data_IF_686413796258
#
_entry.id   IF_686413796258
#
_cell.length_a   1.000
_cell.length_b   1.000
_cell.length_c   1.000
_cell.angle_alpha   90.00
_cell.angle_beta   90.00
_cell.angle_gamma   90.00
#
_symmetry.space_group_name_H-M   'P 1'
#
loop_
_entity.id
_entity.type
_entity.pdbx_description
1 polymer ?
#
# COMPACT_ATOMS: atom_id res chain seq x y z
N UNK A 1 27.43 -0.26 -24.61
CA UNK A 1 26.71 1.35 -24.82
C UNK A 1 26.14 1.72 -23.94
N UNK A 2 26.00 2.83 -23.67
CA UNK A 2 24.66 3.25 -22.37
C UNK A 2 23.29 3.28 -22.73
N UNK A 3 22.46 3.91 -21.11
CA UNK A 3 20.82 4.02 -21.67
C UNK A 3 21.13 5.49 -22.27
N UNK A 4 22.01 6.10 -22.22
CA UNK A 4 21.92 7.96 -22.70
C UNK A 4 22.68 7.67 -23.89
N UNK A 5 23.28 6.82 -24.80
CA UNK A 5 23.93 6.48 -25.94
C UNK A 5 22.76 6.20 -26.98
N UNK A 6 21.92 5.29 -26.42
CA UNK A 6 21.08 4.83 -27.06
C UNK A 6 19.33 4.65 -27.26
N UNK A 7 18.96 5.26 -25.96
CA UNK A 7 17.72 6.11 -26.01
C UNK A 7 17.86 7.27 -24.58
N UNK A 8 18.48 8.68 -25.46
CA UNK A 8 18.30 9.70 -24.84
C UNK A 8 17.03 10.62 -24.59
N UNK A 9 15.93 10.19 -24.62
CA UNK A 9 15.04 10.38 -24.26
C UNK A 9 14.59 10.13 -22.79
N UNK A 10 14.39 8.73 -23.02
CA UNK A 10 14.07 8.05 -21.93
C UNK A 10 15.21 7.97 -20.58
N UNK A 11 16.32 8.10 -20.62
CA UNK A 11 17.27 8.83 -20.12
C UNK A 11 16.92 9.84 -19.38
N UNK A 12 16.62 10.95 -20.42
CA UNK A 12 16.66 12.57 -19.89
C UNK A 12 15.26 12.34 -18.99
N UNK A 13 14.07 11.42 -19.48
CA UNK A 13 13.00 11.69 -18.65
C UNK A 13 13.10 10.84 -16.88
N UNK A 14 14.28 9.84 -17.08
CA UNK A 14 13.99 9.35 -16.16
C UNK A 14 14.86 10.28 -15.10
N UNK A 15 16.01 10.82 -15.33
CA UNK A 15 16.84 11.99 -14.83
C UNK A 15 15.80 12.90 -13.88
N UNK A 16 15.15 13.60 -14.87
CA UNK A 16 13.85 14.82 -14.91
C UNK A 16 12.93 13.75 -13.34
N UNK A 17 12.71 12.92 -13.41
CA UNK A 17 12.20 11.80 -12.21
C UNK A 17 12.61 12.08 -11.20
N UNK A 18 14.23 11.58 -10.99
CA UNK A 18 14.92 11.38 -10.15
C UNK A 18 15.07 12.92 -9.20
N UNK A 19 14.95 13.87 -9.97
CA UNK A 19 15.42 15.21 -10.00
C UNK A 19 14.35 15.73 -9.19
N UNK A 20 12.90 15.34 -9.88
CA UNK A 20 11.25 15.61 -8.91
C UNK A 20 11.20 14.80 -7.74
N UNK A 21 11.99 13.49 -7.66
CA UNK A 21 11.58 13.08 -6.09
C UNK A 21 12.73 13.50 -5.11
N UNK A 22 13.76 13.50 -5.78
CA UNK A 22 15.15 14.44 -4.79
C UNK A 22 14.86 15.88 -3.60
N UNK A 23 14.05 16.50 -4.74
CA UNK A 23 13.68 17.46 -4.67
C UNK A 23 12.28 18.18 -3.98
N UNK A 24 11.61 17.56 -3.95
CA UNK A 24 9.90 17.37 -3.61
C UNK A 24 10.00 16.30 -2.42
N UNK A 25 8.59 16.19 -1.90
CA UNK A 25 8.38 15.13 -0.27
C UNK A 25 7.57 14.78 -1.06
N UNK A 26 7.41 13.41 -1.00
CA UNK A 26 6.99 12.57 -1.51
C UNK A 26 6.00 11.97 0.26
N UNK A 27 4.74 12.16 -0.20
CA UNK A 27 3.55 11.58 1.45
C UNK A 27 2.40 11.26 0.61
N UNK A 28 2.43 10.84 -0.47
CA UNK A 28 1.36 9.53 -0.94
C UNK A 28 1.42 8.03 -0.27
N UNK A 29 0.50 8.06 0.77
CA UNK A 29 0.66 6.97 1.74
C UNK A 29 1.21 5.13 1.22
N UNK A 30 0.69 5.55 -0.01
CA UNK A 30 1.14 4.04 -1.38
C UNK A 30 2.17 4.17 -1.95
N UNK A 31 3.06 5.39 -1.39
CA UNK A 31 4.84 5.21 -2.19
C UNK A 31 5.67 5.11 -1.01
N UNK A 32 7.21 5.09 -1.89
CA UNK A 32 8.11 4.65 -0.94
C UNK A 32 9.05 4.40 -1.78
N UNK A 33 10.56 4.47 -0.96
CA UNK A 33 11.46 4.96 -1.65
C UNK A 33 12.08 3.39 -1.69
N UNK A 34 12.48 2.78 -2.73
CA UNK A 34 12.72 1.57 -2.52
C UNK A 34 14.39 1.11 -2.51
N UNK A 35 15.23 0.07 -1.59
CA UNK A 35 16.56 -0.14 -1.84
C UNK A 35 17.27 -0.04 -3.14
N UNK A 36 18.30 0.61 -3.09
CA UNK A 36 18.82 0.57 -4.48
C UNK A 36 19.22 -0.92 -4.99
N UNK A 37 19.91 -1.94 -4.04
CA UNK A 37 20.09 -3.27 -4.30
C UNK A 37 18.65 -4.05 -4.94
N UNK A 38 17.01 -3.70 -4.42
CA UNK A 38 15.95 -3.79 -5.15
C UNK A 38 15.83 -3.52 -6.27
N UNK A 39 16.56 -2.14 -7.17
CA UNK A 39 16.45 -1.63 -8.69
C UNK A 39 17.17 -2.20 -9.23
N UNK A 40 18.76 -2.61 -8.63
CA UNK A 40 19.95 -3.40 -9.22
C UNK A 40 19.28 -4.59 -9.82
N UNK A 41 18.73 -5.90 -9.00
CA UNK A 41 18.30 -6.91 -9.32
C UNK A 41 16.88 -6.69 -10.42
N UNK A 42 16.17 -6.10 -10.20
CA UNK A 42 14.95 -5.63 -11.14
C UNK A 42 15.90 -5.50 -12.51
N UNK A 43 16.85 -4.60 -13.04
CA UNK A 43 17.25 -4.35 -14.25
C UNK A 43 18.43 -5.73 -14.52
N UNK A 44 18.31 -6.82 -14.06
CA UNK A 44 19.59 -8.09 -14.22
C UNK A 44 18.62 -8.74 -15.43
N UNK A 45 19.96 -10.11 -15.75
CA UNK A 45 19.44 -10.51 -16.52
C UNK A 45 18.35 -11.65 -16.97
N UNK A 46 17.77 -11.59 -15.67
CA UNK A 46 16.31 -12.48 -14.52
C UNK A 46 15.10 -12.22 -15.93
N UNK A 47 15.29 -10.90 -16.35
CA UNK A 47 14.27 -10.53 -17.52
C UNK A 47 14.10 -11.55 -18.55
N UNK A 48 15.15 -12.10 -18.84
CA UNK A 48 15.14 -12.58 -20.14
C UNK A 48 14.41 -14.54 -19.75
N UNK A 49 13.93 -14.49 -18.63
CA UNK A 49 14.26 -16.03 -18.21
C UNK A 49 12.39 -16.29 -18.33
N UNK A 50 12.02 -17.41 -18.97
CA UNK A 50 10.67 -17.47 -18.91
C UNK A 50 10.05 -18.88 -18.07
N UNK A 51 9.55 -18.91 -16.84
CA UNK A 51 9.47 -20.00 -15.78
C UNK A 51 7.89 -19.92 -15.71
N UNK A 52 6.96 -20.69 -16.27
CA UNK A 52 5.85 -20.80 -16.14
C UNK A 52 5.93 -22.27 -15.21
N UNK A 53 5.34 -21.90 -14.49
CA UNK A 53 5.25 -22.86 -13.40
C UNK A 53 5.64 -22.71 -12.05
N UNK A 54 6.48 -23.91 -10.66
CA UNK A 54 6.03 -23.23 -9.61
C UNK A 54 7.76 -24.01 -9.73
N UNK A 55 8.58 -23.72 -8.47
CA UNK A 55 9.98 -24.37 -8.16
C UNK A 55 9.64 -26.18 -8.06
N UNK A 56 10.58 -26.82 -9.12
CA UNK A 56 11.04 -27.91 -8.88
C UNK A 56 9.54 -28.32 -9.65
N UNK A 57 8.83 -27.71 -10.82
CA UNK A 57 7.58 -27.79 -11.68
C UNK A 57 7.08 -27.18 -12.42
N UNK A 58 8.39 -26.99 -13.73
CA UNK A 58 8.36 -25.29 -14.53
C UNK A 58 8.03 -26.65 -15.93
N UNK A 59 6.95 -25.48 -16.28
CA UNK A 59 7.04 -26.04 -17.83
C UNK A 59 8.22 -26.36 -18.56
N UNK A 60 9.64 -25.17 -18.20
CA UNK A 60 10.46 -24.62 -19.69
C UNK A 60 11.61 -25.55 -18.54
N UNK A 61 12.73 -25.69 -19.62
CA UNK A 61 13.61 -26.26 -18.60
C UNK A 61 15.06 -24.78 -18.62
N UNK A 62 16.15 -24.89 -17.91
CA UNK A 62 16.72 -23.85 -17.70
C UNK A 62 16.58 -22.86 -16.69
N UNK A 63 15.69 -23.51 -15.59
CA UNK A 63 15.02 -23.35 -14.40
C UNK A 63 15.86 -23.54 -13.14
N UNK A 64 17.16 -24.18 -12.71
CA UNK A 64 17.83 -24.24 -11.68
C UNK A 64 18.22 -23.21 -10.84
N UNK A 65 18.55 -22.11 -11.24
CA UNK A 65 18.80 -20.84 -10.20
C UNK A 65 17.57 -20.14 -9.67
N UNK A 66 16.37 -19.67 -11.10
CA UNK A 66 15.32 -19.27 -10.85
C UNK A 66 14.31 -19.95 -9.81
N UNK A 67 14.33 -21.18 -9.69
CA UNK A 67 13.90 -21.74 -8.91
C UNK A 67 14.66 -22.25 -7.52
N UNK A 68 15.87 -21.84 -7.24
CA UNK A 68 16.70 -21.57 -6.16
C UNK A 68 15.94 -20.04 -5.51
N UNK A 69 16.06 -19.04 -6.78
CA UNK A 69 15.15 -17.25 -6.35
C UNK A 69 14.37 -17.33 -6.02
N UNK A 70 13.51 -18.09 -6.28
CA UNK A 70 11.90 -18.14 -5.73
C UNK A 70 11.81 -18.72 -4.71
N UNK A 71 12.72 -19.77 -4.58
CA UNK A 71 12.00 -20.78 -3.31
C UNK A 71 12.35 -19.82 -2.23
N UNK A 72 13.86 -18.90 -2.10
CA UNK A 72 14.46 -18.18 -1.16
C UNK A 72 13.26 -17.10 -1.37
N UNK A 73 12.43 -16.34 -2.09
CA UNK A 73 11.60 -15.71 -1.80
C UNK A 73 10.52 -16.03 -1.04
N UNK A 74 10.02 -17.24 -1.49
CA UNK A 74 8.90 -17.66 -0.61
C UNK A 74 9.31 -18.23 0.81
N UNK A 75 10.52 -18.58 1.20
CA UNK A 75 11.07 -18.86 2.88
C UNK A 75 11.11 -17.71 3.10
N UNK A 76 11.66 -16.81 2.61
CA UNK A 76 11.97 -15.49 3.50
C UNK A 76 10.30 -14.75 3.65
N UNK A 77 9.44 -14.82 2.80
CA UNK A 77 7.98 -14.08 2.92
C UNK A 77 7.48 -15.13 3.62
N UNK A 78 7.49 -16.63 4.13
CA UNK A 78 7.04 -16.85 5.33
C UNK A 78 7.30 -17.07 6.31
N UNK A 79 8.72 -16.77 6.82
CA UNK A 79 9.45 -15.85 7.81
C UNK A 79 9.06 -15.14 8.59
N UNK A 80 9.02 -13.92 7.45
CA UNK A 80 8.74 -12.37 7.33
C UNK A 80 7.49 -12.41 8.36
N UNK A 81 6.37 -12.69 7.67
CA UNK A 81 5.01 -12.83 7.93
C UNK A 81 4.48 -14.18 9.16
N UNK A 82 5.60 -14.92 9.46
CA UNK A 82 5.20 -16.08 10.42
C UNK A 82 3.53 -17.23 9.49
N UNK A 83 3.81 -17.42 8.19
CA UNK A 83 2.93 -18.07 7.90
C UNK A 83 3.51 -19.33 7.06
N UNK A 84 2.55 -20.33 7.09
CA UNK A 84 3.22 -21.61 6.73
C UNK A 84 3.14 -21.69 5.08
N UNK A 85 2.29 -21.03 4.44
CA UNK A 85 2.80 -20.84 2.83
C UNK A 85 2.62 -19.29 2.25
N UNK A 86 3.28 -19.47 1.21
CA UNK A 86 3.53 -18.22 0.34
C UNK A 86 3.55 -18.20 -1.04
N UNK A 87 3.16 -17.43 -1.96
CA UNK A 87 2.87 -17.32 -3.01
C UNK A 87 3.40 -15.84 -3.60
N UNK A 88 4.56 -15.85 -4.52
CA UNK A 88 5.61 -15.07 -4.63
C UNK A 88 5.25 -14.55 -6.33
N UNK A 89 4.04 -15.05 -6.88
CA UNK A 89 4.47 -14.65 -8.59
C UNK A 89 3.29 -13.45 -8.47
N UNK A 90 2.74 -12.89 -8.03
CA UNK A 90 1.44 -12.37 -8.22
C UNK A 90 2.11 -11.20 -8.70
N UNK A 91 1.64 -9.98 -9.77
CA UNK A 91 2.49 -9.24 -10.34
C UNK A 91 1.78 -7.89 -9.76
N UNK A 92 1.01 -7.86 -9.02
CA UNK A 92 0.50 -6.64 -8.23
C UNK A 92 -0.63 -7.36 -6.87
N UNK A 93 -0.97 -6.37 -5.76
CA UNK A 93 -2.17 -6.20 -5.33
C UNK A 93 -3.01 -6.79 -5.69
N UNK A 94 -3.45 -5.97 -7.09
CA UNK A 94 -5.17 -6.51 -7.07
C UNK A 94 -4.83 -7.67 -8.21
N UNK A 95 -3.68 -8.42 -8.74
CA UNK A 95 -3.70 -9.61 -9.33
C UNK A 95 -3.93 -10.83 -8.19
N UNK A 96 -2.88 -10.42 -6.66
CA UNK A 96 -3.27 -11.63 -5.67
C UNK A 96 -4.70 -11.11 -5.27
N UNK A 97 -5.07 -10.46 -5.46
CA UNK A 97 -6.51 -9.91 -4.76
C UNK A 97 -7.69 -11.13 -5.69
N UNK A 98 -7.58 -10.59 -6.74
CA UNK A 98 -8.33 -11.86 -8.28
C UNK A 98 -8.22 -13.24 -8.12
N UNK A 99 -6.34 -13.35 -7.67
CA UNK A 99 -6.42 -14.65 -7.58
C UNK A 99 -6.80 -15.75 -6.13
N UNK A 100 -7.23 -14.35 -5.10
CA UNK A 100 -7.80 -14.94 -3.66
C UNK A 100 -9.16 -15.16 -4.28
N UNK A 101 -9.70 -14.53 -5.07
CA UNK A 101 -11.12 -13.95 -5.13
C UNK A 101 -11.11 -15.60 -6.00
N UNK A 102 -10.86 -15.49 -7.30
CA UNK A 102 -10.89 -16.78 -7.96
C UNK A 102 -10.60 -18.62 -7.37
N UNK A 103 -9.61 -18.56 -6.61
CA UNK A 103 -9.10 -19.37 -5.64
C UNK A 103 -10.41 -20.02 -3.90
N UNK A 104 -11.09 -18.98 -4.08
CA UNK A 104 -12.02 -19.27 -2.81
C UNK A 104 -13.51 -19.34 -3.04
N UNK A 105 -14.01 -18.24 -4.46
CA UNK A 105 -15.31 -18.01 -4.62
C UNK A 105 -15.69 -18.76 -6.13
N UNK A 106 -16.98 -18.15 -6.45
CA UNK A 106 -17.43 -18.34 -8.32
C UNK A 106 -17.69 -17.20 -8.37
N UNK A 107 -17.46 -16.79 -9.37
CA UNK A 107 -18.38 -15.55 -10.12
C UNK A 107 -19.74 -15.82 -10.15
N UNK A 108 -20.31 -14.55 -9.27
CA UNK A 108 -21.53 -14.77 -9.12
C UNK A 108 -21.80 -14.11 -7.74
N UNK A 109 -21.10 -15.11 -6.87
CA UNK A 109 -20.67 -15.10 -5.44
C UNK A 109 -20.79 -13.95 -4.72
N UNK A 110 -21.10 -13.59 -3.60
CA UNK A 110 -20.88 -12.28 -2.77
C UNK A 110 -19.97 -12.03 -2.34
N UNK A 111 -19.58 -10.57 -2.06
CA UNK A 111 -18.45 -10.10 -1.17
C UNK A 111 -18.92 -9.06 -0.68
N UNK A 112 -17.95 -8.69 0.74
CA UNK A 112 -18.69 -8.33 1.75
C UNK A 112 -17.24 -7.38 1.36
N UNK A 113 -17.08 -6.20 1.03
CA UNK A 113 -15.48 -5.26 1.62
C UNK A 113 -15.82 -3.95 2.13
N UNK A 114 -14.75 -3.21 2.15
CA UNK A 114 -14.98 -1.76 2.57
C UNK A 114 -15.66 -1.24 1.49
N UNK A 115 -16.40 0.13 1.58
CA UNK A 115 -16.50 1.10 0.27
C UNK A 115 -15.33 2.15 0.54
N UNK A 116 -15.90 2.02 -1.54
CA UNK A 116 -14.67 2.93 -1.70
C UNK A 116 -14.71 4.01 -1.17
N UNK A 117 -15.66 4.83 -0.81
CA UNK A 117 -16.11 6.11 -0.60
C UNK A 117 -15.10 6.12 1.00
N UNK A 118 -15.36 5.03 1.71
CA UNK A 118 -14.62 5.14 3.29
C UNK A 118 -13.49 4.66 3.78
N UNK A 119 -12.67 4.49 2.42
CA UNK A 119 -11.07 3.88 2.63
C UNK A 119 -11.16 2.62 2.29
N UNK A 120 -12.15 1.95 1.41
CA UNK A 120 -11.56 0.82 0.57
C UNK A 120 -10.66 0.34 -0.56
N UNK A 121 -10.11 -0.85 -1.16
CA UNK A 121 -9.90 -0.56 -2.29
C UNK A 121 -10.43 -0.60 -3.73
N UNK A 122 -10.11 -0.67 -4.37
CA UNK A 122 -11.14 -0.49 -6.14
C UNK A 122 -11.04 -2.29 -6.16
N UNK A 123 -10.51 -3.18 -5.77
CA UNK A 123 -10.33 -4.27 -5.77
C UNK A 123 -11.20 -4.95 -4.75
N UNK A 124 -11.63 -4.33 -3.74
CA UNK A 124 -12.58 -4.68 -2.65
C UNK A 124 -14.02 -5.42 -3.04
N UNK A 125 -14.49 -4.68 -4.16
CA UNK A 125 -15.90 -4.76 -4.74
C UNK A 125 -16.26 -3.36 -5.64
N UNK A 126 -15.83 -2.84 -5.72
CA UNK A 126 -15.95 -1.29 -6.81
C UNK A 126 -16.33 -1.96 -7.79
N UNK A 127 -17.79 -1.54 -8.44
CA UNK A 127 -18.30 -1.77 -9.86
C UNK A 127 -17.35 -1.48 -10.81
N UNK A 128 -16.27 -0.93 -10.50
CA UNK A 128 -15.23 -0.54 -12.03
C UNK A 128 -14.29 -1.41 -12.18
N UNK A 129 -13.96 -2.07 -10.67
CA UNK A 129 -12.98 -2.84 -10.26
C UNK A 129 -13.69 -4.54 -11.13
N UNK A 130 -12.53 -5.59 -11.44
CA UNK A 130 -12.78 -6.33 -11.88
C UNK A 130 -13.71 -7.34 -10.63
N UNK A 131 -13.47 -6.78 -9.51
CA UNK A 131 -14.05 -7.95 -8.04
C UNK A 131 -15.66 -7.40 -8.37
N UNK A 132 -16.13 -6.50 -8.82
CA UNK A 132 -17.08 -5.51 -8.48
C UNK A 132 -18.34 -5.92 -9.96
N UNK A 133 -17.05 -6.12 -10.96
CA UNK A 133 -17.91 -7.02 -12.23
C UNK A 133 -18.11 -8.16 -11.85
N UNK A 134 -17.46 -8.75 -11.37
CA UNK A 134 -17.38 -10.42 -11.40
C UNK A 134 -18.32 -10.87 -10.13
N UNK A 135 -18.52 -9.98 -9.29
CA UNK A 135 -19.46 -10.43 -8.06
C UNK A 135 -20.03 -9.75 -7.78
N UNK A 136 -20.69 -10.70 -6.64
CA UNK A 136 -21.95 -9.30 -6.21
C UNK A 136 -21.51 -8.67 -4.98
N UNK A 137 -21.48 -7.91 -4.82
CA UNK A 137 -20.95 -6.45 -3.90
C UNK A 137 -21.64 -5.87 -2.88
N UNK A 138 -21.48 -6.08 -1.66
CA UNK A 138 -22.11 -5.83 -0.59
C UNK A 138 -20.95 -4.91 0.38
N UNK A 139 -21.12 -3.92 0.99
CA UNK A 139 -20.14 -3.14 1.62
C UNK A 139 -20.58 -3.01 3.01
N UNK A 140 -19.69 -2.75 3.80
CA UNK A 140 -19.40 -1.70 4.58
C UNK A 140 -18.64 -0.79 4.84
N UNK A 141 -19.01 0.43 6.14
CA UNK A 141 -18.19 1.65 5.72
C UNK A 141 -17.43 1.91 7.90
N UNK A 142 -17.37 3.47 7.68
CA UNK A 142 -16.73 3.93 8.75
C UNK A 142 -17.88 4.69 9.49
N UNK A 143 -18.46 5.04 10.76
CA UNK A 143 -19.29 5.74 11.17
C UNK A 143 -18.68 7.13 11.20
N UNK A 144 -19.40 8.67 11.44
CA UNK A 144 -19.00 9.88 11.18
C UNK A 144 -17.54 9.87 11.94
N UNK A 145 -17.62 9.09 13.05
CA UNK A 145 -16.10 9.61 13.43
C UNK A 145 -14.93 8.61 12.34
N UNK A 146 -15.39 7.93 11.97
CA UNK A 146 -13.69 7.86 10.80
C UNK A 146 -13.73 6.17 11.33
N UNK A 147 -14.63 5.74 12.19
CA UNK A 147 -14.21 3.55 12.87
C UNK A 147 -15.07 3.03 12.33
N UNK A 148 -14.39 1.56 11.95
CA UNK A 148 -15.11 0.65 12.01
C UNK A 148 -16.11 0.16 13.09
N UNK A 149 -17.44 0.42 12.68
CA UNK A 149 -18.22 -0.16 13.94
C UNK A 149 -18.48 -1.80 13.43
N UNK A 150 -17.92 -2.85 13.93
CA UNK A 150 -17.85 -3.97 13.94
C UNK A 150 -19.39 -4.60 14.08
N UNK A 151 -20.46 -4.12 14.90
CA UNK A 151 -21.19 -4.64 15.27
C UNK A 151 -22.36 -4.48 13.97
N UNK A 152 -22.18 -3.43 13.33
CA UNK A 152 -22.95 -3.07 11.72
C UNK A 152 -22.38 -4.01 10.52
N UNK A 153 -21.02 -3.87 11.15
CA UNK A 153 -20.29 -5.19 10.20
C UNK A 153 -20.85 -6.30 9.90
N UNK A 154 -21.68 -7.11 11.62
CA UNK A 154 -21.54 -7.92 11.72
C UNK A 154 -23.82 -8.63 11.09
N UNK A 155 -23.99 -6.67 11.63
CA UNK A 155 -25.39 -6.94 11.18
C UNK A 155 -25.76 -6.96 9.52
N UNK A 156 -24.72 -6.12 8.83
CA UNK A 156 -24.70 -6.13 7.12
C UNK A 156 -24.22 -7.82 7.21
N UNK A 157 -23.49 -8.34 7.41
CA UNK A 157 -22.81 -9.92 7.28
C UNK A 157 -23.97 -11.29 7.49
N UNK A 158 -24.33 -10.32 8.33
CA UNK A 158 -25.98 -11.39 8.38
C UNK A 158 -27.46 -11.50 7.80
N UNK A 159 -27.24 -10.13 7.38
CA UNK A 159 -28.20 -9.94 6.34
C UNK A 159 -27.89 -10.13 5.07
N UNK A 160 -26.60 -10.10 4.41
CA UNK A 160 -25.95 -10.17 2.87
C UNK A 160 -25.85 -11.16 3.02
N UNK A 161 -25.45 -12.32 3.81
CA UNK A 161 -24.91 -13.95 3.98
C UNK A 161 -23.15 -13.69 2.52
N UNK A 162 -22.66 -12.63 2.69
CA UNK A 162 -21.33 -12.98 1.76
C UNK A 162 -20.65 -14.46 2.02
N UNK A 163 -20.24 -15.45 0.67
CA UNK A 163 -19.55 -16.06 0.84
C UNK A 163 -17.86 -15.82 1.30
N UNK A 164 -17.50 -14.52 1.23
CA UNK A 164 -16.36 -13.74 1.71
C UNK A 164 -16.25 -12.47 1.92
N UNK A 165 -15.69 -12.51 3.36
CA UNK A 165 -15.57 -10.87 3.88
C UNK A 165 -14.01 -10.59 3.68
N UNK A 166 -14.21 -9.12 3.02
CA UNK A 166 -12.67 -8.83 2.58
C UNK A 166 -12.09 -7.69 3.86
N UNK A 167 -11.30 -8.09 4.48
CA UNK A 167 -10.90 -6.42 5.74
C UNK A 167 -9.46 -6.46 5.20
N UNK A 168 -9.72 -5.02 5.23
CA UNK A 168 -7.90 -3.77 4.46
C UNK A 168 -8.62 -2.95 4.14
N UNK A 169 -7.78 -1.62 4.10
CA UNK A 169 -8.28 -0.49 3.42
C UNK A 169 -7.09 -0.58 3.00
N UNK A 170 -7.00 1.16 2.23
CA UNK A 170 -6.65 2.22 1.66
C UNK A 170 -6.66 3.82 2.54
N UNK A 171 -7.04 3.84 2.88
CA UNK A 171 -7.14 5.58 3.94
C UNK A 171 -7.90 5.23 4.84
N UNK A 172 -7.68 3.89 6.01
CA UNK A 172 -8.15 4.07 7.46
C UNK A 172 -7.02 4.05 8.60
N UNK A 173 -7.02 5.01 9.13
CA UNK A 173 -5.64 5.59 9.52
C UNK A 173 -5.46 4.63 11.07
N UNK A 174 -6.70 3.97 11.24
CA UNK A 174 -6.94 3.14 12.91
C UNK A 174 -6.50 1.83 13.11
N UNK A 175 -6.58 1.22 13.85
CA UNK A 175 -6.01 -0.58 13.87
C UNK A 175 -6.79 -1.00 13.46
N UNK A 176 -6.88 -2.62 12.92
CA UNK A 176 -7.82 -3.56 11.98
C UNK A 176 -7.99 -4.48 13.18
N UNK A 177 -9.18 -4.69 13.71
CA UNK A 177 -9.05 -5.85 14.65
C UNK A 177 -9.76 -6.99 13.94
N UNK A 178 -8.76 -7.93 13.40
CA UNK A 178 -9.01 -9.43 12.95
C UNK A 178 -9.40 -10.27 13.30
N UNK A 179 -9.39 -10.15 14.56
CA UNK A 179 -9.95 -11.46 15.49
C UNK A 179 -11.65 -10.68 15.46
N UNK A 180 -12.06 -10.04 15.37
CA UNK A 180 -13.46 -9.51 15.11
C UNK A 180 -14.21 -9.79 13.28
N UNK A 181 -13.48 -9.48 12.96
CA UNK A 181 -13.74 -9.91 11.57
C UNK A 181 -13.96 -11.50 11.29
N UNK A 182 -13.07 -12.08 12.26
CA UNK A 182 -12.67 -13.33 11.77
C UNK A 182 -13.79 -14.24 12.62
N UNK A 183 -14.51 -13.60 14.18
CA UNK A 183 -15.75 -14.04 14.60
C UNK A 183 -16.92 -13.75 13.74
N UNK A 184 -17.16 -12.60 13.14
CA UNK A 184 -18.22 -12.21 11.94
C UNK A 184 -18.46 -13.20 10.75
N UNK A 185 -16.70 -13.45 10.21
CA UNK A 185 -16.65 -14.58 8.95
C UNK A 185 -17.15 -16.06 9.26
N UNK A 186 -17.38 -16.28 10.87
CA UNK A 186 -17.21 -17.60 11.16
C UNK A 186 -18.60 -17.66 11.91
N UNK A 187 -19.85 -16.91 12.07
CA UNK A 187 -20.88 -16.47 12.57
C UNK A 187 -21.77 -16.93 11.14
N UNK A 188 -21.38 -16.52 10.01
CA UNK A 188 -21.80 -16.64 8.75
C UNK A 188 -21.63 -18.04 7.55
N UNK A 189 -20.05 -18.67 8.27
CA UNK A 189 -19.65 -19.53 7.28
C UNK A 189 -18.79 -19.01 6.38
N UNK A 190 -18.55 -17.34 6.25
CA UNK A 190 -17.81 -17.55 4.62
C UNK A 190 -16.33 -17.35 5.06
N UNK A 191 -15.87 -17.16 4.06
CA UNK A 191 -13.97 -17.07 4.15
C UNK A 191 -13.96 -16.02 4.65
N UNK A 192 -12.71 -15.39 5.82
CA UNK A 192 -11.76 -14.23 5.71
C UNK A 192 -10.90 -14.10 4.78
N UNK A 193 -10.65 -13.20 4.03
CA UNK A 193 -9.30 -12.56 3.26
C UNK A 193 -8.89 -10.99 4.03
N UNK A 194 -7.92 -10.74 4.09
CA UNK A 194 -7.05 -9.68 4.61
C UNK A 194 -6.29 -9.07 3.24
N UNK A 195 -6.59 -8.12 3.25
CA UNK A 195 -5.80 -7.24 2.66
C UNK A 195 -4.96 -6.57 3.09
N UNK A 196 -4.10 -6.70 3.96
CA UNK A 196 -2.96 -6.00 4.37
C UNK A 196 -1.88 -4.88 3.80
N UNK A 197 -1.83 -4.58 2.33
CA UNK A 197 -1.21 -4.01 0.92
C UNK A 197 -0.98 -2.68 2.22
N UNK A 198 -1.48 -1.72 2.59
CA UNK A 198 -1.10 -0.46 3.11
C UNK A 198 -0.08 -0.77 4.49
N UNK A 199 -0.22 -2.10 5.23
CA UNK A 199 0.14 -1.87 6.42
C UNK A 199 1.00 -3.07 6.50
N UNK A 200 1.34 -3.81 5.50
CA UNK A 200 1.78 -4.97 5.56
C UNK A 200 4.06 -4.51 6.43
N UNK A 201 3.89 -3.84 6.06
CA UNK A 201 5.44 -3.04 6.62
C UNK A 201 5.25 -2.82 8.39
N UNK A 202 4.21 -2.54 9.08
CA UNK A 202 3.87 -2.18 10.22
C UNK A 202 3.35 -3.57 10.82
N UNK A 203 2.75 -4.71 9.84
CA UNK A 203 2.86 -5.83 10.66
C UNK A 203 3.56 -6.52 11.14
N UNK A 204 4.66 -6.84 9.89
CA UNK A 204 5.93 -7.61 10.01
C UNK A 204 6.66 -7.16 10.81
N UNK A 205 7.14 -5.77 11.42
CA UNK A 205 7.51 -4.96 12.55
C UNK A 205 6.78 -4.79 13.88
N UNK A 206 5.77 -5.19 14.00
CA UNK A 206 4.82 -5.82 15.17
C UNK A 206 3.97 -4.19 15.86
N UNK A 207 4.03 -3.11 14.55
CA UNK A 207 3.70 -1.77 14.63
C UNK A 207 2.09 -2.23 14.39
N UNK A 208 1.80 -3.38 14.14
CA UNK A 208 0.30 -3.09 13.68
C UNK A 208 0.04 -4.61 14.03
N UNK A 209 -1.33 -5.29 14.70
CA UNK A 209 -1.51 -6.27 15.05
C UNK A 209 -1.50 -7.29 13.49
N UNK A 210 -1.15 -8.71 13.11
CA UNK A 210 -0.89 -9.76 12.21
C UNK A 210 -2.56 -10.22 12.26
N UNK A 211 -2.76 -10.23 10.97
CA UNK A 211 -4.22 -10.71 10.54
C UNK A 211 -3.89 -12.19 10.70
N UNK A 212 -2.51 -12.83 10.69
CA UNK A 212 -2.41 -14.65 11.76
C UNK A 212 -2.75 -14.21 12.99
N UNK A 213 -3.35 -15.40 13.43
CA UNK A 213 -4.10 -16.77 12.88
C UNK A 213 -5.90 -16.61 11.85
N UNK A 214 -5.80 -15.17 12.34
CA UNK A 214 -7.81 -14.91 12.08
C UNK A 214 -7.81 -15.25 10.48
N UNK A 215 -7.53 -14.50 9.82
CA UNK A 215 -7.67 -14.70 8.29
C UNK A 215 -7.34 -16.02 7.50
N UNK A 216 -8.10 -16.62 6.85
CA UNK A 216 -7.99 -17.75 5.85
C UNK A 216 -6.75 -17.62 4.92
N UNK A 217 -6.59 -16.50 4.21
CA UNK A 217 -5.60 -16.47 3.42
C UNK A 217 -5.47 -14.53 3.48
N UNK A 218 -4.19 -14.18 3.31
CA UNK A 218 -3.83 -12.76 3.30
C UNK A 218 -2.97 -12.53 2.18
N UNK A 219 -3.54 -10.84 1.54
CA UNK A 219 -2.63 -10.52 0.61
C UNK A 219 -1.95 -9.80 1.01
N UNK A 220 -0.82 -9.19 0.04
CA UNK A 220 -0.38 -7.76 0.31
C UNK A 220 0.24 -7.20 -1.25
N UNK A 221 0.69 -5.68 -1.10
CA UNK A 221 1.49 -5.10 -2.16
C UNK A 221 2.98 -5.65 -1.31
N UNK A 222 4.17 -5.65 -2.34
CA UNK A 222 5.34 -5.62 -1.83
C UNK A 222 6.36 -4.08 -1.51
N UNK A 223 5.57 -3.18 -2.42
CA UNK A 223 6.20 -2.05 -2.61
C UNK A 223 5.52 -0.82 -1.52
N UNK A 224 4.60 -1.09 -0.74
CA UNK A 224 4.42 0.21 0.11
C UNK A 224 4.87 0.29 1.40
N UNK A 225 4.27 0.10 2.26
CA UNK A 225 5.03 -0.18 3.59
C UNK A 225 5.95 -0.82 4.02
N UNK A 226 6.34 -2.01 2.90
CA UNK A 226 7.17 -3.04 2.73
C UNK A 226 8.15 -2.58 1.91
N UNK A 227 8.38 -1.36 1.26
CA UNK A 227 9.74 -0.83 0.71
C UNK A 227 10.44 -1.39 -0.17
N UNK A 228 9.86 -2.59 -0.60
CA UNK A 228 10.49 -3.68 -2.14
C UNK A 228 10.20 -3.24 -3.16
N UNK A 229 9.91 -3.94 -4.14
CA UNK A 229 9.99 -3.92 -5.50
C UNK A 229 7.46 -3.78 -5.92
N UNK A 230 7.34 -3.39 -6.75
CA UNK A 230 5.99 -2.92 -7.66
C UNK A 230 5.78 -4.44 -7.69
N UNK A 231 5.06 -5.78 -6.79
CA UNK A 231 4.07 -6.93 -7.04
C UNK A 231 2.95 -6.90 -5.97
N UNK A 232 3.12 -8.19 -5.70
CA UNK A 232 2.11 -8.76 -4.87
C UNK A 232 2.17 -10.17 -4.25
N UNK A 233 2.04 -10.46 -3.37
CA UNK A 233 1.73 -11.71 -2.30
C UNK A 233 0.68 -12.49 -1.82
N UNK A 234 0.76 -13.24 -1.64
CA UNK A 234 -0.54 -14.29 -1.13
C UNK A 234 0.04 -15.05 -0.21
N UNK A 235 -0.55 -15.34 0.81
CA UNK A 235 -0.38 -15.88 2.34
C UNK A 235 -1.32 -16.76 2.99
N UNK A 236 -1.01 -17.63 3.49
CA UNK A 236 -2.23 -18.60 4.18
C UNK A 236 -1.57 -19.63 4.69
N UNK A 237 -2.14 -20.22 6.58
CA UNK A 237 -1.87 -21.47 6.94
C UNK A 237 -1.94 -22.59 6.77
N UNK A 238 -3.22 -22.61 5.71
CA UNK A 238 -4.29 -23.62 5.23
C UNK A 238 -3.70 -24.60 4.04
N UNK A 239 -3.00 -25.49 3.68
CA UNK A 239 -2.58 -26.11 2.67
C UNK A 239 -3.22 -25.88 1.43
N UNK A 240 -4.87 -26.37 1.84
CA UNK A 240 -5.52 -26.74 0.44
C UNK A 240 -5.92 -25.48 0.00
N UNK A 241 -6.14 -24.21 0.91
CA UNK A 241 -5.95 -23.09 0.29
C UNK A 241 -4.94 -22.22 -0.34
N UNK A 242 -3.84 -22.96 0.14
CA UNK A 242 -2.17 -22.61 -0.54
C UNK A 242 -2.08 -23.30 -2.26
N UNK A 243 -2.74 -24.53 -2.37
CA UNK A 243 -2.90 -25.18 -3.49
C UNK A 243 -3.91 -24.37 -4.53
N UNK A 244 -4.83 -24.40 -4.09
CA UNK A 244 -5.79 -23.42 -4.47
C UNK A 244 -5.44 -21.93 -5.32
N UNK A 245 -4.65 -21.24 -4.40
CA UNK A 245 -4.20 -19.75 -4.80
C UNK A 245 -3.09 -19.69 -5.66
N UNK A 246 -2.20 -21.56 -5.72
CA UNK A 246 -1.52 -21.42 -6.23
C UNK A 246 -2.10 -21.67 -8.13
N UNK A 247 -3.22 -22.43 -8.14
CA UNK A 247 -3.47 -22.71 -9.70
C UNK A 247 -4.06 -20.97 -10.05
N UNK A 248 -4.71 -20.56 -9.18
CA UNK A 248 -5.34 -19.38 -9.57
C UNK A 248 -4.79 -18.28 -10.03
N UNK A 249 -3.70 -18.50 -9.58
CA UNK A 249 -2.15 -17.41 -10.12
C UNK A 249 -2.02 -18.15 -11.41
N UNK A 250 -0.97 -19.58 -11.38
CA UNK A 250 -0.70 -20.00 -12.34
C UNK A 250 -1.18 -21.74 -12.44
N UNK A 251 -2.04 -22.14 -13.74
CA UNK A 251 -1.95 -20.88 -15.32
C UNK A 251 -3.46 -20.27 -14.95
N UNK A 252 -3.99 -19.81 -14.04
CA UNK A 252 -5.57 -19.31 -13.62
C UNK A 252 -5.53 -17.82 -14.57
N UNK A 253 -4.48 -16.76 -13.71
CA UNK A 253 -4.68 -15.55 -14.27
C UNK A 253 -3.38 -15.13 -14.81
N UNK A 254 -1.94 -15.62 -14.45
CA UNK A 254 -0.99 -15.40 -14.99
C UNK A 254 -0.58 -16.05 -15.69
N UNK A 255 0.55 -16.20 -16.56
CA UNK A 255 1.58 -17.13 -17.37
C UNK A 255 3.15 -16.87 -16.68
N UNK A 256 3.56 -16.77 -17.47
CA UNK A 256 5.63 -16.74 -16.83
C UNK A 256 5.60 -15.88 -16.32
N UNK A 257 5.99 -15.83 -14.76
CA UNK A 257 6.44 -15.12 -13.67
C UNK A 257 7.94 -14.27 -13.88
N UNK A 258 7.31 -12.94 -13.17
CA UNK A 258 8.74 -12.14 -13.65
C UNK A 258 9.51 -12.00 -12.46
N UNK A 259 10.73 -12.80 -13.13
CA UNK A 259 11.64 -13.45 -12.33
C UNK A 259 12.62 -12.29 -11.59
N UNK A 260 12.62 -11.65 -12.30
CA UNK A 260 13.61 -10.09 -11.97
C UNK A 260 12.66 -9.86 -10.65
N UNK A 261 11.21 -9.90 -11.16
CA UNK A 261 10.55 -9.10 -9.87
C UNK A 261 10.67 -9.80 -8.84
N UNK A 262 10.61 -11.41 -8.75
CA UNK A 262 10.75 -12.33 -7.61
C UNK A 262 12.31 -12.30 -6.82
N UNK A 263 13.11 -11.76 -7.60
CA UNK A 263 14.77 -11.87 -6.93
C UNK A 263 14.50 -10.59 -6.27
N UNK A 264 13.91 -9.85 -6.74
CA UNK A 264 14.03 -8.30 -6.22
C UNK A 264 12.83 -8.22 -4.66
N UNK A 265 11.92 -9.08 -4.82
CA UNK A 265 10.93 -9.18 -3.62
C UNK A 265 12.08 -10.08 -2.29
N UNK A 266 13.01 -11.02 -2.89
CA UNK A 266 14.21 -11.76 -2.01
C UNK A 266 15.02 -10.77 -1.25
N UNK A 267 15.27 -9.60 -2.04
CA UNK A 267 16.50 -8.94 -1.42
C UNK A 267 15.90 -7.97 -0.54
N UNK A 268 14.25 -7.27 -1.15
CA UNK A 268 13.26 -6.50 -0.19
C UNK A 268 12.91 -7.07 0.66
N UNK A 269 12.61 -8.66 1.48
CA UNK A 269 12.25 -9.39 2.11
C UNK A 269 13.93 -9.29 2.67
N UNK A 270 14.45 -10.05 2.89
CA UNK A 270 16.20 -9.93 3.79
C UNK A 270 16.30 -8.61 4.55
N UNK A 271 16.04 -7.59 4.11
CA UNK A 271 15.46 -6.05 4.57
C UNK A 271 14.68 -5.90 5.67
N UNK A 272 13.57 -6.28 4.84
CA UNK A 272 12.71 -6.47 5.97
C UNK A 272 12.62 -7.41 7.25
N UNK A 273 13.67 -8.78 6.81
CA UNK A 273 14.09 -9.20 8.56
C UNK A 273 14.68 -8.93 8.69
N UNK A 274 15.90 -7.71 9.14
CA UNK A 274 16.32 -7.07 9.97
C UNK A 274 16.18 -6.04 11.38
N UNK A 275 16.82 -5.87 11.86
CA UNK A 275 16.69 -4.75 13.03
C UNK A 275 16.31 -3.38 12.87
N UNK A 276 17.15 -3.39 11.61
CA UNK A 276 17.14 -1.92 10.87
C UNK A 276 15.73 -1.48 10.44
N UNK A 277 15.15 -2.65 10.34
CA UNK A 277 13.63 -2.99 9.78
C UNK A 277 12.79 -2.00 10.71
N UNK A 278 12.66 -2.81 11.85
CA UNK A 278 11.70 -2.21 13.14
C UNK A 278 12.32 -1.28 13.44
N UNK A 279 13.28 -0.78 13.48
CA UNK A 279 13.81 0.47 13.89
C UNK A 279 12.90 1.76 12.40
N UNK A 280 12.91 1.67 11.37
CA UNK A 280 12.46 1.92 10.25
C UNK A 280 10.58 1.86 10.48
N UNK A 281 10.23 0.87 10.68
CA UNK A 281 8.96 1.18 11.05
C UNK A 281 8.25 1.97 11.89
N UNK A 282 8.92 1.69 13.25
CA UNK A 282 8.41 2.38 14.55
C UNK A 282 8.54 4.17 14.24
N UNK A 283 9.90 4.28 13.01
CA UNK A 283 9.56 5.65 13.18
C UNK A 283 8.80 6.29 12.01
N UNK A 284 8.46 5.19 11.15
CA UNK A 284 7.00 5.23 10.18
C UNK A 284 6.16 5.84 10.86
N UNK A 285 5.55 4.73 11.72
CA UNK A 285 4.36 5.50 12.52
C UNK A 285 4.92 6.66 14.00
N UNK A 286 5.51 6.96 14.38
CA UNK A 286 6.06 8.32 14.99
C UNK A 286 5.92 9.44 14.31
N UNK A 287 6.58 9.38 12.70
CA UNK A 287 6.64 10.37 12.13
C UNK A 287 5.09 10.54 11.86
N UNK A 288 3.88 9.41 11.39
CA UNK A 288 2.42 9.94 11.29
C UNK A 288 1.59 10.40 12.78
N UNK A 289 2.29 10.15 13.82
CA UNK A 289 1.55 10.78 14.83
C UNK A 289 1.90 11.97 15.25
N UNK A 290 3.12 12.35 14.96
CA UNK A 290 4.10 14.12 14.78
C UNK A 290 3.16 14.61 13.88
N UNK A 291 2.54 14.02 12.82
CA UNK A 291 2.16 14.86 11.68
C UNK A 291 0.68 14.88 12.26
N UNK A 292 -0.03 14.34 12.76
CA UNK A 292 -1.48 14.42 12.66
C UNK A 292 -1.60 15.17 13.90
N UNK A 293 -0.61 15.17 15.39
CA UNK A 293 -0.50 16.24 16.29
C UNK A 293 -0.26 17.73 15.98
N UNK A 294 0.35 17.84 15.21
CA UNK A 294 1.34 19.39 14.52
C UNK A 294 -0.50 20.00 13.66
N UNK A 295 -0.97 18.75 13.23
CA UNK A 295 -2.49 19.36 12.18
C UNK A 295 -3.01 19.88 13.23
N UNK A 296 -3.72 18.50 14.10
CA UNK A 296 -4.74 19.13 15.28
C UNK A 296 -4.39 20.17 15.91
N UNK A 297 -3.30 20.06 16.29
CA UNK A 297 -2.98 21.42 17.18
C UNK A 297 -3.16 22.80 16.53
N UNK A 298 -2.55 22.83 14.60
CA UNK A 298 -2.56 23.80 13.66
C UNK A 298 -4.67 23.96 13.78
N UNK A 299 -5.77 23.41 14.24
CA UNK A 299 -6.94 23.44 13.89
C UNK A 299 -7.77 22.61 12.83
N UNK A 300 -7.36 21.47 11.70
CA UNK A 300 -7.09 20.44 11.31
C UNK A 300 -7.93 19.64 11.46
N UNK A 301 -9.03 19.31 11.34
CA UNK A 301 -9.77 18.08 11.64
C UNK A 301 -8.99 16.83 10.53
N UNK A 302 -8.91 15.72 11.33
CA UNK A 302 -7.97 14.30 11.41
C UNK A 302 -9.36 13.13 10.87
N UNK A 303 -9.53 12.51 9.91
CA UNK A 303 -10.70 11.90 10.41
C UNK A 303 -10.30 10.87 11.39
N UNK A 304 -11.01 10.50 12.00
CA UNK A 304 -10.42 9.35 13.35
C UNK A 304 -9.76 9.93 14.47
N UNK A 305 -9.81 11.56 14.84
CA UNK A 305 -8.94 11.92 15.39
C UNK A 305 -7.54 11.56 15.80
N UNK A 306 -6.94 11.60 14.55
CA UNK A 306 -5.25 11.04 14.65
C UNK A 306 -5.30 9.79 14.04
N UNK A 307 -3.98 8.93 13.98
CA UNK A 307 -3.67 8.11 13.60
C UNK A 307 -2.79 6.40 14.57
N UNK A 308 -3.18 5.72 13.93
CA UNK A 308 -2.30 4.52 14.94
C UNK A 308 -1.31 3.55 13.87
N UNK A 309 -1.33 3.96 12.60
CA UNK A 309 -0.46 3.99 11.46
C UNK A 309 0.46 4.53 10.78
N UNK A 310 0.83 4.30 9.16
CA UNK A 310 1.62 5.18 8.42
C UNK A 310 0.77 6.39 7.94
N UNK A 311 -0.23 6.60 7.98
CA UNK A 311 -0.85 7.64 7.27
C UNK A 311 -2.06 8.24 8.27
N UNK A 312 -2.47 9.73 7.77
CA UNK A 312 -3.42 10.63 8.00
C UNK A 312 -4.44 10.77 7.05
N UNK A 313 -5.88 11.06 7.47
CA UNK A 313 -6.86 11.34 6.28
C UNK A 313 -7.23 12.86 7.48
N UNK A 314 -7.37 14.02 6.37
CA UNK A 314 -7.85 15.05 6.70
C UNK A 314 -8.97 15.50 6.18
N UNK A 315 -9.98 16.05 6.76
CA UNK A 315 -11.62 16.39 6.36
C UNK A 315 -10.88 17.79 6.40
N UNK A 316 -11.85 18.03 4.88
CA UNK A 316 -12.40 19.56 4.72
C UNK A 316 -13.93 20.07 4.44
N UNK A 317 -14.49 19.04 5.52
CA UNK A 317 -15.89 19.35 5.52
C UNK A 317 -16.46 20.69 6.07
N UNK A 318 -15.80 21.48 6.73
CA UNK A 318 -15.80 22.62 7.35
C UNK A 318 -15.10 23.82 6.96
N UNK A 319 -14.26 23.56 5.39
CA UNK A 319 -13.34 24.38 5.35
C UNK A 319 -14.02 24.68 3.34
N UNK A 320 -13.98 26.06 2.77
CA UNK A 320 -14.03 26.86 1.96
C UNK A 320 -13.66 25.74 0.41
N UNK A 321 -12.45 25.65 0.96
CA UNK A 321 -11.94 24.78 -0.05
C UNK A 321 -11.82 23.34 -0.23
N UNK A 322 -11.34 22.63 -1.83
CA UNK A 322 -11.22 21.32 -1.61
C UNK A 322 -10.56 20.08 -1.29
N UNK A 323 -10.46 19.30 -1.44
CA UNK A 323 -9.01 18.16 -1.43
C UNK A 323 -8.72 18.21 -2.76
N UNK A 324 -9.55 18.38 -3.77
CA UNK A 324 -8.46 18.97 -4.77
C UNK A 324 -7.68 20.48 -4.51
N UNK A 325 -8.13 21.38 -4.46
CA UNK A 325 -7.65 22.24 -4.14
C UNK A 325 -6.29 22.32 -3.09
N UNK A 326 -6.49 22.03 -1.78
CA UNK A 326 -5.46 21.13 -1.48
C UNK A 326 -4.21 20.70 -2.22
N UNK A 327 -4.78 19.42 -2.73
CA UNK A 327 -3.42 18.78 -3.53
C UNK A 327 -3.12 19.19 -4.20
N UNK A 328 -3.39 20.43 -4.70
CA UNK A 328 -3.18 21.48 -5.95
C UNK A 328 -1.93 22.40 -5.29
N UNK A 329 -2.47 23.13 -4.12
CA UNK A 329 -1.67 24.14 -3.04
C UNK A 329 -0.51 23.40 -3.05
N UNK A 330 -0.59 22.33 -2.55
CA UNK A 330 0.70 21.58 -1.32
C UNK A 330 1.81 20.24 -2.97
N UNK A 331 1.12 20.35 -4.49
CA UNK A 331 1.63 19.96 -5.40
C UNK A 331 2.78 21.20 -5.86
N UNK A 332 2.35 22.40 -5.63
CA UNK A 332 2.61 23.64 -5.95
C UNK A 332 3.84 24.37 -5.18
N UNK A 333 4.07 23.91 -4.29
CA UNK A 333 4.92 23.74 -3.31
C UNK A 333 5.84 22.60 -3.14
N UNK A 334 5.57 21.16 -3.83
CA UNK A 334 6.39 19.89 -4.36
C UNK A 334 6.50 19.05 -3.12
N UNK A 335 5.13 19.17 -2.58
CA UNK A 335 4.90 17.95 -1.62
C UNK A 335 3.13 17.50 -2.47
N UNK A 336 4.15 15.75 -2.54
CA UNK A 336 3.02 15.42 -3.33
C UNK A 336 2.17 14.61 -2.41
N UNK A 337 1.48 14.81 -2.68
CA UNK A 337 -0.30 14.23 -1.76
C UNK A 337 -1.40 13.31 -2.58
N UNK A 338 -2.20 13.08 -1.78
CA UNK A 338 -3.53 12.91 -2.83
C UNK A 338 -4.97 13.29 -2.45
N UNK A 339 -5.58 14.13 -3.13
CA UNK A 339 -6.88 13.98 -2.36
C UNK A 339 -7.86 13.10 -2.33
N UNK A 340 -8.67 12.87 -1.26
CA UNK A 340 -9.23 11.54 -0.82
C UNK A 340 -10.69 11.81 -0.30
N UNK A 341 -11.81 10.72 -0.66
CA UNK A 341 -13.37 10.71 0.03
C UNK A 341 -12.78 10.72 1.46
N UNK A 342 -14.47 11.69 2.41
CA UNK A 342 -14.00 11.31 3.89
C UNK A 342 -15.22 10.53 3.85
N UNK A 343 -15.70 10.48 5.52
CA UNK A 343 -16.93 10.13 6.20
C UNK A 343 -18.13 11.16 5.93
N UNK A 344 -18.97 11.58 5.63
CA UNK A 344 -20.36 12.29 5.36
C UNK A 344 -19.68 12.96 4.05
N UNK A 345 -19.15 12.36 3.40
CA UNK A 345 -18.75 13.28 1.69
C UNK A 345 -19.70 14.03 1.07
N UNK A 346 -19.29 15.10 0.75
CA UNK A 346 -21.00 16.03 -0.08
C UNK A 346 -20.15 16.23 -1.10
N UNK A 347 -18.93 16.29 -1.88
CA UNK A 347 -18.26 16.86 -2.90
C UNK A 347 -18.31 15.27 -4.08
N UNK A 348 -18.02 15.64 -5.40
CA UNK A 348 -17.79 14.50 -6.08
C UNK A 348 -16.88 14.08 -6.05
N UNK A 349 -16.49 12.47 -6.39
CA UNK A 349 -15.18 11.50 -6.40
C UNK A 349 -13.59 12.43 -7.10
N UNK A 350 -14.14 13.11 -7.71
CA UNK A 350 -13.23 14.22 -8.65
C UNK A 350 -12.62 15.38 -8.09
N UNK A 351 -13.55 15.76 -6.89
CA UNK A 351 -13.05 16.87 -5.71
C UNK A 351 -12.83 16.33 -5.00
N UNK A 352 -13.34 15.68 -4.32
CA UNK A 352 -13.53 15.32 -2.71
C UNK A 352 -13.54 16.14 -1.36
N UNK A 353 -13.46 15.50 -1.07
CA UNK A 353 -13.48 16.96 0.99
C UNK A 353 -12.07 16.39 1.49
N UNK A 354 -11.24 15.40 1.46
CA UNK A 354 -10.01 15.40 2.12
C UNK A 354 -8.92 15.03 1.12
N UNK A 355 -7.91 14.52 2.26
CA UNK A 355 -6.31 14.48 1.84
C UNK A 355 -6.00 13.81 2.59
N UNK A 356 -5.17 12.80 1.52
CA UNK A 356 -4.36 11.63 2.77
C UNK A 356 -2.79 11.81 2.39
N UNK A 357 -2.28 11.78 3.55
CA UNK A 357 -1.01 12.02 4.17
C UNK A 357 -0.38 10.73 4.17
N UNK A 358 1.31 10.22 3.94
CA UNK A 358 1.96 9.61 4.46
C UNK A 358 3.36 9.52 4.78
N UNK A 359 3.63 8.71 5.68
CA UNK A 359 5.31 8.97 5.74
C UNK A 359 6.48 7.97 6.07
N UNK A 360 5.71 6.90 4.80
CA UNK A 360 7.04 5.79 4.40
C UNK A 360 8.19 6.39 3.47
N UNK A 361 7.60 7.16 2.48
CA UNK A 361 8.76 7.64 1.98
C UNK A 361 9.81 8.73 2.25
N UNK A 362 9.12 9.86 3.54
CA UNK A 362 9.60 10.79 3.61
C UNK A 362 10.80 10.18 5.15
N UNK A 363 9.98 8.82 5.43
CA UNK A 363 10.80 8.51 7.04
C UNK A 363 11.77 7.42 6.02
N UNK A 364 11.96 6.88 4.83
CA UNK A 364 12.95 6.01 4.01
C UNK A 364 13.84 7.21 3.51
N UNK A 365 13.98 8.65 3.31
CA UNK A 365 14.80 9.61 3.52
C UNK A 365 15.02 9.88 4.14
N UNK A 366 14.91 9.54 5.41
CA UNK A 366 15.58 9.90 7.06
C UNK A 366 14.95 10.71 7.60
N UNK A 367 14.06 11.26 7.28
CA UNK A 367 13.34 12.57 8.02
C UNK A 367 12.71 11.40 9.66
N UNK A 368 12.66 12.42 10.47
CA UNK A 368 12.32 12.07 11.85
C UNK A 368 11.80 12.81 12.31
N UNK A 369 11.17 13.28 13.48
CA UNK A 369 10.13 14.14 14.78
C UNK A 369 10.27 14.89 14.14
N UNK A 370 11.57 15.89 13.95
CA UNK A 370 11.87 17.20 13.90
C UNK A 370 11.48 18.15 12.52
N UNK A 371 11.90 17.22 11.47
CA UNK A 371 11.71 17.39 9.92
C UNK A 371 10.33 16.51 9.77
N UNK A 372 9.63 16.36 10.63
CA UNK A 372 8.06 16.17 10.44
C UNK A 372 7.34 17.23 10.94
N UNK A 373 7.50 17.88 12.46
CA UNK A 373 7.60 19.34 12.85
C UNK A 373 7.48 20.32 11.53
N UNK A 374 8.38 20.35 10.94
CA UNK A 374 8.43 21.56 10.15
C UNK A 374 8.15 21.09 9.02
N UNK A 375 7.95 20.25 8.70
CA UNK A 375 7.01 19.83 6.96
C UNK A 375 5.49 19.79 7.37
N UNK A 376 5.11 19.53 8.81
CA UNK A 376 3.58 19.47 9.16
C UNK A 376 2.55 21.24 9.40
N UNK A 377 3.97 21.55 9.79
CA UNK A 377 3.89 23.11 9.86
C UNK A 377 3.46 24.08 8.09
N UNK A 378 4.42 23.44 7.58
CA UNK A 378 4.77 24.09 5.97
C UNK A 378 2.84 23.59 5.27
N UNK A 379 2.59 22.35 5.61
CA UNK A 379 1.51 21.96 5.53
C UNK A 379 0.33 22.75 5.47
N UNK A 380 0.41 23.10 6.81
CA UNK A 380 -0.47 23.92 7.52
C UNK A 380 -0.69 24.90 7.08
N UNK A 381 0.14 25.85 6.76
CA UNK A 381 0.85 27.10 6.33
C UNK A 381 -0.46 26.85 4.79
N UNK A 382 0.43 26.38 4.18
CA UNK A 382 -0.43 26.46 2.80
C UNK A 382 -1.50 26.18 2.99
N UNK A 383 -2.50 25.23 3.77
CA UNK A 383 -3.58 25.04 3.69
C UNK A 383 -4.72 26.14 4.56
N UNK A 384 -4.01 27.18 5.28
CA UNK A 384 -4.64 28.14 5.66
C UNK A 384 -4.99 29.85 4.56
N UNK A 385 -3.88 29.37 3.57
CA UNK A 385 -4.32 30.32 2.20
C UNK A 385 -3.55 29.49 1.57
N UNK A 386 -5.06 28.49 0.93
CA UNK A 386 -4.46 27.76 -0.15
C UNK A 386 -4.27 28.53 -1.78
N UNK A 387 -5.14 29.41 -1.78
CA UNK A 387 -4.59 30.49 -3.14
C UNK A 387 -3.46 31.30 -3.13
N UNK A 388 -2.71 31.29 -1.70
CA UNK A 388 -0.94 31.89 -1.91
C UNK A 388 -0.25 31.67 -2.63
N UNK A 389 -0.05 31.49 -4.08
CA UNK A 389 1.04 30.97 -4.94
C UNK A 389 2.51 31.48 -4.36
N UNK A 390 2.69 32.99 -3.98
CA UNK A 390 3.74 33.38 -3.13
C UNK A 390 4.65 32.76 -2.18
N UNK A 391 3.48 32.20 -0.92
CA UNK A 391 3.59 31.40 -0.14
C UNK A 391 4.50 30.63 -0.35
N UNK A 392 3.47 29.50 -1.31
CA UNK A 392 3.61 28.10 -2.16
C UNK A 392 5.38 28.23 -2.65
N UNK A 393 5.65 29.33 -3.33
CA UNK A 393 6.58 29.41 -4.21
C UNK A 393 8.01 29.32 -2.60
N UNK A 394 7.75 30.07 -1.80
CA UNK A 394 8.52 30.59 -0.98
C UNK A 394 8.87 29.02 -0.06
N UNK A 395 7.79 28.39 0.18
CA UNK A 395 8.05 27.07 0.84
C UNK A 395 8.50 25.84 0.33
N UNK A 396 8.58 25.87 -1.12
CA UNK A 396 8.75 25.06 -2.44
C UNK A 396 10.50 25.45 -1.67
N UNK A 397 10.97 26.63 -1.61
CA UNK A 397 12.94 26.58 -1.74
C UNK A 397 12.98 26.19 -0.38
N UNK A 398 12.20 26.82 0.50
CA UNK A 398 12.71 26.04 1.98
C UNK A 398 12.35 24.26 1.89
N UNK A 399 11.79 23.87 1.32
CA UNK A 399 11.56 22.24 1.05
C UNK A 399 12.50 21.61 0.36
N UNK A 400 13.22 22.32 -0.75
CA UNK A 400 14.13 22.03 -1.66
C UNK A 400 15.27 21.98 -0.75
N UNK A 401 15.92 23.05 0.08
CA UNK A 401 17.06 23.34 0.90
C UNK A 401 16.50 21.86 2.25
N UNK A 402 15.66 21.65 2.61
CA UNK A 402 15.58 20.32 3.28
C UNK A 402 15.91 19.22 3.35
N UNK A 403 15.28 19.21 1.79
CA UNK A 403 15.33 17.82 1.11
C UNK A 403 16.88 17.49 0.72
N UNK A 404 17.78 18.70 0.17
CA UNK A 404 19.27 18.44 0.00
C UNK A 404 19.83 18.21 1.28
N UNK A 405 19.13 17.84 2.59
CA UNK A 405 20.52 17.38 3.32
C UNK A 405 20.04 15.75 3.45
N UNK A 406 19.24 14.83 2.80
CA UNK A 406 18.82 14.13 2.92
C UNK A 406 18.86 13.53 1.66
N UNK A 407 19.73 12.85 0.88
CA UNK A 407 19.88 12.29 -0.28
C UNK A 407 19.17 11.34 -0.52
N UNK A 408 18.33 10.85 -1.71
CA UNK A 408 17.72 9.23 -1.32
C UNK A 408 17.90 8.29 -1.71
N UNK A 409 18.82 9.13 -3.71
CA UNK A 409 20.00 8.34 -4.58
C UNK A 409 20.89 8.91 -5.09
N UNK A 410 21.92 8.55 -5.31
CA UNK A 410 22.83 9.57 -5.92
C UNK A 410 22.87 9.61 -7.56
N UNK A 411 22.16 8.76 -8.29
CA UNK A 411 22.12 8.50 -9.52
C UNK A 411 20.98 7.45 -10.01
N UNK A 412 20.28 8.00 -11.25
CA UNK A 412 18.86 6.84 -11.31
C UNK A 412 19.44 5.53 -11.87
N UNK A 413 20.22 5.16 -11.33
CA UNK A 413 20.42 3.49 -11.34
C UNK A 413 20.74 3.03 -12.87
N UNK A 414 21.44 3.90 -13.72
CA UNK A 414 22.11 2.63 -15.09
C UNK A 414 23.37 3.75 -15.55
#
# INVERSE_FOLDING_TARGET
>A
MSLEMFDKEIFDLTNKELERQCEGLEMIASENFTLPEVMEVMGSILTNKYAEGYPGKRYYGGCEFVDEIETLAIERCKKLFNCKFANVQPNSGSQANQGVYAALINPGDKILGMDLSHGGHLTHGAKVSSSGKMYESCFYGVELDGRIDYEKVREIAKKEKPKLIVCGASAYARVIDFAKFREIADEIGAYLFADIAHIAGLVVAGEHPSPFPYAHVVSSTTHKTLRGPRGGIIMTNDEELAKKNNSAIFPGIQGGPLMHVIAAKAVGFKFNLSDEWKVYAKQVRTNAQVLANVLMDRKFKLVSDGTDNHLVLMSFLDREFSGKDADLALGNAGITANKNTVPGEIRSPFITSGLRLGTPALTARGFKEKEMEIVSNYIADILDDVNNEKLQENIKQELKKLASNFIIYERAMF
#
